data_IF_357415074132
#
_entry.id   IF_357415074132
#
_cell.length_a   1.000
_cell.length_b   1.000
_cell.length_c   1.000
_cell.angle_alpha   90.00
_cell.angle_beta   90.00
_cell.angle_gamma   90.00
#
_symmetry.space_group_name_H-M   'P 1'
#
loop_
_entity.id
_entity.type
_entity.pdbx_description
1 polymer ?
#
# COMPACT_ATOMS: atom_id res chain seq x y z
N UNK A 1 25.82 -3.36 -7.98
CA UNK A 1 25.44 -2.08 -8.23
C UNK A 1 24.46 -1.85 -6.83
N UNK A 2 24.97 -0.79 -6.15
CA UNK A 2 24.01 -0.54 -5.31
C UNK A 2 22.53 0.27 -5.31
N UNK A 3 22.15 0.04 -6.10
CA UNK A 3 20.74 1.24 -6.80
C UNK A 3 19.76 1.87 -5.29
N UNK A 4 19.54 0.73 -4.28
CA UNK A 4 18.76 1.04 -3.14
C UNK A 4 19.72 2.11 -2.19
N UNK A 5 20.85 1.98 -1.94
CA UNK A 5 21.98 2.79 -0.93
C UNK A 5 21.31 4.45 -1.02
N UNK A 6 21.27 5.41 -0.65
CA UNK A 6 21.19 6.82 -0.54
C UNK A 6 22.58 7.07 -0.43
N UNK A 7 23.36 7.04 -0.13
CA UNK A 7 24.83 7.05 -0.16
C UNK A 7 25.93 6.03 -1.34
N UNK A 8 24.97 5.08 -1.74
CA UNK A 8 26.27 4.06 -3.06
C UNK A 8 26.32 4.52 -4.12
N UNK A 9 26.91 4.89 -4.63
CA UNK A 9 28.23 5.12 -5.47
C UNK A 9 27.88 4.81 -7.22
N UNK A 10 26.93 4.09 -7.55
CA UNK A 10 26.96 3.43 -8.93
C UNK A 10 26.32 4.26 -9.50
N UNK A 11 27.09 4.60 -10.76
CA UNK A 11 26.43 5.16 -11.88
C UNK A 11 25.92 4.78 -13.19
N UNK A 12 24.63 5.10 -13.15
CA UNK A 12 24.20 4.38 -13.73
C UNK A 12 23.03 5.63 -13.93
N UNK A 13 22.78 5.98 -15.31
CA UNK A 13 22.05 6.99 -16.08
C UNK A 13 20.19 6.93 -16.17
N UNK A 14 19.80 7.41 -14.91
CA UNK A 14 18.60 7.75 -14.73
C UNK A 14 17.93 8.48 -15.85
N UNK A 15 17.01 7.98 -16.42
CA UNK A 15 16.64 8.27 -17.14
C UNK A 15 15.48 8.81 -16.77
N UNK A 16 15.20 10.25 -17.06
CA UNK A 16 13.30 11.27 -16.46
C UNK A 16 12.28 9.93 -17.12
N UNK A 17 11.12 9.55 -16.73
CA UNK A 17 10.33 8.80 -17.42
C UNK A 17 9.17 9.43 -18.25
N UNK A 18 9.14 11.09 -18.46
CA UNK A 18 9.48 11.22 -19.27
C UNK A 18 9.78 11.12 -21.10
N UNK A 19 10.96 10.74 -20.92
CA UNK A 19 11.57 10.41 -21.66
C UNK A 19 11.69 8.72 -22.37
N UNK A 20 11.26 8.39 -21.42
CA UNK A 20 11.27 6.82 -21.26
C UNK A 20 10.37 5.97 -22.28
N UNK A 21 11.14 5.71 -23.27
CA UNK A 21 9.88 4.93 -24.79
C UNK A 21 8.69 4.03 -23.95
N UNK A 22 7.69 4.17 -23.88
CA UNK A 22 6.62 3.62 -24.41
C UNK A 22 6.47 2.26 -24.33
N UNK A 23 7.68 1.51 -25.01
CA UNK A 23 8.15 -0.02 -25.38
C UNK A 23 8.08 -0.42 -23.40
N UNK A 24 7.14 -1.41 -23.02
CA UNK A 24 7.20 -2.19 -21.65
C UNK A 24 7.91 -2.90 -21.73
N UNK A 25 9.22 -2.49 -21.50
CA UNK A 25 10.97 -3.73 -21.10
C UNK A 25 10.22 -3.97 -19.52
N UNK A 26 9.89 -5.24 -19.43
CA UNK A 26 9.99 -5.75 -17.87
C UNK A 26 11.24 -5.72 -17.42
N UNK A 27 11.14 -5.35 -15.79
CA UNK A 27 12.48 -5.45 -15.17
C UNK A 27 13.12 -3.80 -15.33
N UNK A 28 11.93 -3.14 -14.51
CA UNK A 28 12.70 -1.56 -14.46
C UNK A 28 12.71 -1.11 -13.50
N UNK A 29 13.85 -0.26 -13.12
CA UNK A 29 13.95 0.30 -11.90
C UNK A 29 13.64 1.81 -11.74
N UNK A 30 12.41 2.19 -10.80
CA UNK A 30 11.84 3.52 -10.63
C UNK A 30 12.54 4.27 -9.37
N UNK A 31 12.92 5.04 -9.28
CA UNK A 31 13.83 5.83 -8.46
C UNK A 31 12.97 7.51 -8.17
N UNK A 32 12.88 7.80 -7.28
CA UNK A 32 11.87 9.07 -6.32
C UNK A 32 12.25 9.69 -5.00
N UNK A 33 12.26 10.90 -5.06
CA UNK A 33 12.15 11.85 -3.39
C UNK A 33 11.21 12.16 -3.44
N UNK A 34 10.69 12.05 -2.17
CA UNK A 34 9.63 12.55 -1.39
C UNK A 34 9.88 13.16 0.16
N UNK A 35 8.95 14.11 0.53
CA UNK A 35 8.53 14.99 1.68
C UNK A 35 7.63 13.89 2.98
N UNK A 36 8.53 13.77 4.01
CA UNK A 36 7.46 12.55 5.11
C UNK A 36 6.13 13.36 4.95
N UNK A 37 5.20 12.28 5.23
CA UNK A 37 3.26 13.57 5.91
C UNK A 37 3.87 14.05 6.65
N UNK A 38 2.56 15.21 7.62
CA UNK A 38 3.18 15.43 8.72
C UNK A 38 1.83 14.26 9.61
N UNK A 39 1.83 14.46 10.91
CA UNK A 39 1.35 13.70 11.93
C UNK A 39 2.16 12.26 12.23
N UNK A 40 0.91 11.47 12.87
CA UNK A 40 1.65 10.31 13.29
C UNK A 40 0.97 9.21 13.22
N UNK A 41 0.33 9.12 11.67
CA UNK A 41 -0.89 7.85 11.40
C UNK A 41 0.29 6.99 10.84
N UNK A 42 -0.03 5.50 11.12
CA UNK A 42 0.89 4.29 10.16
C UNK A 42 0.52 4.84 8.46
N UNK A 43 1.73 4.54 8.04
CA UNK A 43 1.63 4.82 6.26
C UNK A 43 2.07 3.55 5.51
N UNK A 44 1.50 3.43 4.28
CA UNK A 44 1.74 2.62 3.58
C UNK A 44 1.95 3.27 2.21
N UNK A 45 2.36 2.29 1.14
CA UNK A 45 2.34 2.71 -0.52
C UNK A 45 1.24 2.05 -0.79
N UNK A 46 0.45 2.97 -1.69
CA UNK A 46 -0.58 2.42 -2.48
C UNK A 46 0.05 1.50 -3.85
N UNK A 47 0.32 0.27 -3.66
CA UNK A 47 0.64 -0.16 -5.28
C UNK A 47 -0.17 -0.19 -6.44
N UNK A 48 -1.15 -0.10 -6.31
CA UNK A 48 -2.54 -0.81 -6.92
C UNK A 48 -2.10 -0.54 -8.19
N UNK A 49 -1.61 0.32 -8.94
CA UNK A 49 -0.89 0.66 -10.64
C UNK A 49 0.27 0.09 -10.91
N UNK A 50 0.83 -0.64 -9.90
CA UNK A 50 2.30 -1.78 -10.07
C UNK A 50 1.86 -3.47 -10.54
N UNK A 51 2.97 -4.02 -10.64
CA UNK A 51 2.53 -5.14 -11.14
C UNK A 51 3.23 -6.25 -9.79
N UNK A 52 4.45 -6.67 -9.88
CA UNK A 52 5.59 -7.39 -8.79
C UNK A 52 6.56 -6.79 -8.49
N UNK A 53 6.90 -6.63 -7.41
CA UNK A 53 8.80 -6.50 -7.26
C UNK A 53 9.07 -6.24 -5.96
N UNK A 54 10.10 -5.42 -5.84
CA UNK A 54 10.36 -5.11 -4.30
C UNK A 54 10.51 -3.26 -4.36
N UNK A 55 10.44 -3.15 -3.24
CA UNK A 55 10.81 -1.50 -2.77
C UNK A 55 11.62 -1.25 -1.66
N UNK A 56 12.50 -0.31 -1.29
CA UNK A 56 13.05 0.21 -0.51
C UNK A 56 12.98 1.65 -0.08
N UNK A 57 12.79 2.20 0.84
CA UNK A 57 12.56 3.60 1.54
C UNK A 57 14.20 3.81 2.09
N UNK A 58 14.65 4.59 1.50
CA UNK A 58 16.18 5.20 2.37
C UNK A 58 17.04 3.71 2.07
N UNK A 59 16.93 3.15 1.39
CA UNK A 59 17.78 2.13 1.56
C UNK A 59 17.41 0.58 1.92
N UNK A 60 16.46 0.96 2.97
CA UNK A 60 15.91 0.04 3.75
C UNK A 60 14.86 -0.83 2.86
N UNK A 61 14.79 -1.99 3.02
CA UNK A 61 13.59 -2.51 1.58
C UNK A 61 12.77 -2.79 2.76
N UNK A 62 11.45 -2.22 2.36
CA UNK A 62 9.84 -2.41 2.89
C UNK A 62 9.07 -4.15 2.36
N UNK A 63 9.78 -5.21 1.43
CA UNK A 63 9.15 -5.89 1.18
C UNK A 63 8.75 -6.65 -0.23
N UNK A 64 8.59 -7.46 -0.90
CA UNK A 64 7.88 -8.12 -2.21
C UNK A 64 6.60 -7.15 -2.34
N UNK A 65 6.21 -6.80 -3.52
CA UNK A 65 4.89 -6.51 -3.45
C UNK A 65 4.55 -7.41 -5.34
N UNK A 66 3.06 -7.30 -4.94
CA UNK A 66 2.40 -8.22 -5.91
C UNK A 66 0.83 -8.22 -6.13
N UNK A 67 0.99 -7.83 -7.34
CA UNK A 67 -0.64 -7.14 -7.12
C UNK A 67 -1.66 -8.51 -7.66
N UNK A 68 -1.05 -9.50 -7.64
CA UNK A 68 -2.40 -10.70 -7.71
C UNK A 68 -3.56 -10.74 -7.14
N UNK A 69 -4.76 -10.91 -7.85
CA UNK A 69 -6.10 -11.01 -7.04
C UNK A 69 -5.84 -12.06 -6.27
N UNK A 70 -6.94 -11.63 -5.25
CA UNK A 70 -7.33 -13.08 -4.25
C UNK A 70 -8.67 -13.32 -4.47
N UNK A 71 -8.21 -14.96 -4.51
CA UNK A 71 -9.62 -15.68 -4.54
C UNK A 71 -9.74 -16.43 -3.72
N UNK A 72 -10.92 -17.03 -3.38
CA UNK A 72 -11.51 -18.07 -2.33
C UNK A 72 -13.35 -17.60 -2.67
N UNK A 73 -13.30 -18.20 -1.04
CA UNK A 73 -15.03 -17.82 -1.04
C UNK A 73 -15.39 -16.79 0.31
N UNK A 74 -15.21 -15.29 0.00
CA UNK A 74 -15.69 -13.69 0.65
C UNK A 74 -16.74 -14.10 0.99
N UNK A 75 -17.44 -15.03 1.81
CA UNK A 75 -19.15 -14.93 1.88
C UNK A 75 -18.97 -14.14 3.77
N UNK A 76 -20.38 -13.64 3.84
CA UNK A 76 -20.78 -13.15 5.40
C UNK A 76 -20.41 -14.53 6.01
N UNK A 77 -20.05 -14.20 7.06
CA UNK A 77 -19.66 -15.41 8.28
C UNK A 77 -20.36 -15.06 10.09
N UNK A 78 -20.36 -16.02 10.60
CA UNK A 78 -20.42 -15.38 11.93
C UNK A 78 -19.63 -16.44 12.71
N UNK A 79 -19.40 -15.72 14.03
CA UNK A 79 -18.76 -15.89 14.75
C UNK A 79 -18.38 -17.29 15.76
N UNK A 80 -19.91 -17.78 15.66
CA UNK A 80 -20.24 -18.77 16.03
C UNK A 80 -19.88 -20.02 15.67
N UNK A 81 -19.59 -21.33 16.45
CA UNK A 81 -19.50 -22.96 15.52
C UNK A 81 -18.32 -22.90 15.39
N UNK A 82 -17.75 -24.14 14.96
CA UNK A 82 -15.80 -24.26 14.33
C UNK A 82 -16.03 -23.41 13.11
N UNK A 83 -14.88 -23.33 13.63
CA UNK A 83 -13.85 -22.40 12.97
C UNK A 83 -12.98 -23.14 11.65
N UNK A 84 -12.94 -22.49 10.60
CA UNK A 84 -11.71 -23.36 9.75
C UNK A 84 -11.53 -21.84 8.77
N UNK A 85 -9.66 -21.72 8.51
CA UNK A 85 -9.29 -20.77 7.42
C UNK A 85 -10.21 -20.16 6.60
N UNK A 86 -10.82 -20.86 5.66
CA UNK A 86 -11.81 -20.19 4.75
C UNK A 86 -13.49 -19.79 4.73
N UNK A 87 -13.84 -19.77 6.67
CA UNK A 87 -14.82 -19.29 7.21
C UNK A 87 -15.24 -17.95 6.96
N UNK A 88 -14.28 -17.20 7.25
CA UNK A 88 -14.39 -15.74 7.10
C UNK A 88 -13.12 -14.70 6.26
N UNK A 89 -12.90 -15.53 4.99
CA UNK A 89 -12.26 -15.07 4.40
C UNK A 89 -12.83 -13.37 3.48
N UNK A 90 -11.92 -12.23 3.48
CA UNK A 90 -12.33 -11.23 3.17
C UNK A 90 -11.72 -10.82 1.66
N UNK A 91 -11.79 -9.22 0.97
CA UNK A 91 -10.64 -9.03 -0.15
C UNK A 91 -10.81 -9.96 -1.29
N UNK A 92 -11.90 -10.91 -1.55
CA UNK A 92 -11.94 -12.08 -2.58
C UNK A 92 -11.72 -10.91 -3.76
N UNK A 93 -11.39 -11.22 -5.39
CA UNK A 93 -11.51 -10.10 -6.26
C UNK A 93 -10.93 -8.72 -6.15
N UNK A 94 -10.09 -8.67 -5.18
CA UNK A 94 -9.05 -7.55 -5.07
C UNK A 94 -7.89 -7.55 -5.00
N UNK A 95 -6.38 -7.09 -4.82
CA UNK A 95 -5.06 -7.11 -5.02
C UNK A 95 -5.07 -7.83 -2.96
N UNK A 96 -4.22 -8.93 -3.58
CA UNK A 96 -4.21 -9.99 -1.83
C UNK A 96 -3.40 -8.80 -0.72
N UNK A 97 -2.42 -8.10 -1.72
CA UNK A 97 -1.96 -6.92 -0.89
C UNK A 97 -1.60 -5.77 -1.69
N UNK A 98 -2.73 -4.60 -1.59
CA UNK A 98 -2.31 -3.34 -2.15
C UNK A 98 -1.64 -2.71 -1.67
N UNK A 99 -1.55 -2.65 -0.26
CA UNK A 99 -0.80 -1.10 0.75
C UNK A 99 0.60 -1.98 1.26
N UNK A 100 1.45 -1.21 0.74
CA UNK A 100 2.52 -1.93 1.82
C UNK A 100 3.20 -1.12 2.88
N UNK A 101 3.02 -1.55 3.56
CA UNK A 101 3.57 -0.94 4.83
C UNK A 101 4.96 -0.06 4.88
N UNK A 102 5.09 0.85 5.57
CA UNK A 102 6.15 2.06 5.44
C UNK A 102 6.53 2.81 6.47
N UNK A 103 7.24 2.26 7.81
CA UNK A 103 7.88 2.69 8.66
C UNK A 103 8.23 4.11 9.07
N UNK A 104 7.40 4.79 10.04
CA UNK A 104 7.38 6.26 10.13
C UNK A 104 9.05 6.17 10.70
N UNK A 105 10.01 5.75 11.22
CA UNK A 105 10.78 5.80 11.92
C UNK A 105 12.16 5.76 10.70
N UNK A 106 11.91 5.06 9.85
CA UNK A 106 12.84 4.78 8.25
C UNK A 106 12.88 6.49 7.68
N UNK A 107 11.96 7.03 8.09
CA UNK A 107 11.79 8.61 6.98
C UNK A 107 12.54 9.78 8.08
N UNK A 108 12.91 10.42 6.83
CA UNK A 108 13.84 11.78 7.53
C UNK A 108 12.24 12.83 6.94
N UNK A 109 12.04 13.97 7.52
CA UNK A 109 11.67 15.17 7.27
C UNK A 109 11.37 15.59 5.91
N UNK A 110 12.63 15.25 5.31
CA UNK A 110 12.61 15.64 3.66
C UNK A 110 13.49 14.63 2.93
N UNK A 111 13.63 14.55 1.64
CA UNK A 111 14.55 14.40 0.39
C UNK A 111 14.69 12.45 1.17
N UNK A 112 13.41 11.72 1.74
CA UNK A 112 13.31 10.02 1.76
C UNK A 112 13.42 9.76 -0.10
N UNK A 113 14.66 8.94 0.10
CA UNK A 113 14.55 8.11 -1.19
C UNK A 113 13.91 7.13 -1.07
N UNK A 114 12.58 6.86 -2.74
CA UNK A 114 12.35 5.73 -2.99
C UNK A 114 12.74 5.11 -4.00
N UNK A 115 12.96 3.89 -3.86
CA UNK A 115 13.57 2.91 -5.07
C UNK A 115 11.87 1.77 -5.29
N UNK A 116 12.07 1.58 -6.30
CA UNK A 116 11.49 0.28 -6.51
C UNK A 116 11.70 -0.14 -7.78
N UNK A 117 12.37 -1.60 -7.83
CA UNK A 117 12.61 -2.53 -8.85
C UNK A 117 10.65 -3.59 -9.29
N UNK A 118 10.22 -3.06 -10.44
CA UNK A 118 8.83 -3.65 -11.20
C UNK A 118 9.29 -4.79 -12.35
N UNK A 119 9.05 -5.95 -12.10
CA UNK A 119 9.26 -7.30 -12.49
C UNK A 119 8.56 -7.55 -13.93
N UNK A 120 7.05 -6.96 -13.54
CA UNK A 120 5.83 -7.30 -14.63
C UNK A 120 5.34 -6.38 -15.63
N UNK A 121 5.40 -5.11 -15.06
CA UNK A 121 5.42 -3.28 -15.68
C UNK A 121 4.59 -3.01 -14.40
N UNK A 122 4.26 -1.65 -14.93
CA UNK A 122 3.03 -1.21 -13.97
C UNK A 122 3.09 0.77 -14.58
N UNK A 123 2.77 1.60 -13.55
CA UNK A 123 2.53 2.74 -13.63
C UNK A 123 2.49 3.32 -12.39
N UNK A 124 4.43 3.87 -12.21
CA UNK A 124 5.20 4.66 -11.17
C UNK A 124 4.04 6.16 -10.61
N UNK A 125 3.71 6.69 -11.44
CA UNK A 125 2.76 7.71 -11.40
C UNK A 125 1.75 7.60 -10.55
N UNK A 126 1.38 6.64 -10.51
CA UNK A 126 0.31 6.06 -9.98
C UNK A 126 0.70 5.43 -8.32
N UNK A 127 1.76 5.45 -7.95
CA UNK A 127 2.47 4.75 -6.93
C UNK A 127 2.03 6.20 -5.35
N UNK A 128 1.08 6.18 -4.48
CA UNK A 128 1.04 6.76 -3.58
C UNK A 128 1.21 6.40 -2.27
N UNK A 129 1.62 7.74 -1.51
CA UNK A 129 1.89 7.23 0.45
C UNK A 129 0.62 7.57 0.99
N UNK A 130 -0.05 6.58 1.40
CA UNK A 130 -1.34 6.93 2.61
C UNK A 130 -0.91 6.78 3.80
N UNK A 131 -1.95 7.49 4.28
CA UNK A 131 -2.36 7.32 5.56
C UNK A 131 -3.19 6.35 6.21
N UNK A 132 -2.82 5.37 7.22
CA UNK A 132 -4.50 4.43 7.78
C UNK A 132 -4.48 5.34 8.96
N UNK A 133 -5.97 5.88 8.74
CA UNK A 133 -6.94 6.00 9.77
C UNK A 133 -8.05 4.85 9.90
N UNK A 134 -8.53 4.96 11.11
CA UNK A 134 -9.65 4.20 11.38
C UNK A 134 -10.53 4.85 12.07
N UNK A 135 -11.71 4.61 11.66
CA UNK A 135 -12.87 5.57 12.32
C UNK A 135 -13.67 4.43 13.11
N UNK A 136 -14.10 4.41 14.19
CA UNK A 136 -15.17 3.61 15.04
C UNK A 136 -16.47 4.55 14.43
N UNK A 137 -17.08 3.68 13.88
CA UNK A 137 -18.46 3.73 13.32
C UNK A 137 -19.12 3.88 14.81
N UNK A 138 -19.87 5.38 15.05
CA UNK A 138 -20.89 5.62 16.17
C UNK A 138 -21.95 4.61 16.11
N UNK A 139 -22.05 3.91 17.58
CA UNK A 139 -23.40 2.89 17.40
C UNK A 139 -24.45 4.10 17.50
N UNK A 140 -25.19 3.80 16.47
CA UNK A 140 -26.77 4.71 16.61
C UNK A 140 -27.33 3.83 18.06
N UNK A 141 -27.22 4.84 18.98
CA UNK A 141 -28.27 4.37 20.35
C UNK A 141 -29.70 4.06 18.96
N UNK A 142 -30.51 2.99 19.93
CA UNK A 142 -31.93 2.87 19.48
C UNK A 142 -32.75 3.67 20.21
N UNK A 143 -33.29 4.55 19.48
CA UNK A 143 -34.14 5.82 19.75
C UNK A 143 -35.36 4.97 21.11
N UNK A 144 -35.45 5.28 21.83
CA UNK A 144 -36.31 5.39 23.02
C UNK A 144 -37.57 5.72 22.35
N UNK A 145 -38.86 5.30 21.98
CA UNK A 145 -39.86 5.51 21.64
C UNK A 145 -40.47 6.09 23.27
N UNK A 146 -40.60 7.32 23.84
CA UNK A 146 -41.49 7.32 24.81
C UNK A 146 -43.09 7.81 24.20
N UNK A 147 -43.72 7.14 24.58
CA UNK A 147 -45.41 6.84 24.60
C UNK A 147 -45.64 8.08 25.68
N UNK A 148 -46.19 9.16 25.18
CA UNK A 148 -47.03 9.96 26.17
C UNK A 148 -48.59 9.89 25.38
N UNK A 149 -49.34 9.34 26.69
CA UNK A 149 -50.63 9.34 26.30
C UNK A 149 -51.19 11.03 27.09
N UNK A 150 -51.72 11.43 26.26
CA UNK A 150 -52.83 12.40 27.13
C UNK A 150 -54.34 11.84 27.74
N UNK A 151 -54.76 12.30 28.31
CA UNK A 151 -56.10 12.18 29.17
C UNK A 151 -57.30 12.63 28.16
#
# INVERSE_FOLDING_TARGET
MDLVSPNGVSSVDWVSESLASQNQPQLKWHKAHFNAPNGVEPLALDMSSMGKGQVWINGQSIGRYWMVYAKGNCNSCNYAGTYRQAKCQVGCGQPTQRWYHVPRSWLKPKNNLMVVFEELGGNPWKIFLVKRIIHTPRSSKPNLMTNTTQG
#
